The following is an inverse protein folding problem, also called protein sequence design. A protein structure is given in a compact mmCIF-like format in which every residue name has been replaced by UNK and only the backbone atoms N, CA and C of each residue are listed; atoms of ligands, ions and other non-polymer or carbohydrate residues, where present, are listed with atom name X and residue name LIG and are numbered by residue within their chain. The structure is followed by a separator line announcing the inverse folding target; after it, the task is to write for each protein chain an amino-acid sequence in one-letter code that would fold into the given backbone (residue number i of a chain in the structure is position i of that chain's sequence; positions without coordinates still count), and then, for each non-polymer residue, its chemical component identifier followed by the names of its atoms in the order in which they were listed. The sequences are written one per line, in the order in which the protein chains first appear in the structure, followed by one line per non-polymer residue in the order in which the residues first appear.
data_IF_259732855138
#
_entry.id   IF_259732855138
#
_cell.length_a   1.000
_cell.length_b   1.000
_cell.length_c   1.000
_cell.angle_alpha   90.00
_cell.angle_beta   90.00
_cell.angle_gamma   90.00
#
_symmetry.space_group_name_H-M   'P 1'
#
loop_
_entity.id
_entity.type
_entity.pdbx_description
1 polymer ?
#
# COMPACT_ATOMS: atom_id res chain seq x y z
N UNK A 1 -45.67 -32.72 -32.00
CA UNK A 1 -44.94 -31.60 -33.16
C UNK A 1 -44.55 -30.10 -32.36
N UNK A 2 -45.28 -29.67 -31.39
CA UNK A 2 -45.26 -28.45 -30.46
C UNK A 2 -44.08 -28.16 -29.85
N UNK A 3 -43.42 -29.59 -29.09
CA UNK A 3 -42.45 -29.17 -28.61
C UNK A 3 -40.73 -29.13 -28.80
N UNK A 4 -40.90 -29.05 -30.18
CA UNK A 4 -39.49 -28.92 -30.80
C UNK A 4 -39.29 -27.59 -31.55
N UNK A 5 -40.10 -27.21 -31.49
CA UNK A 5 -40.21 -25.42 -32.06
C UNK A 5 -39.89 -24.40 -30.51
N UNK A 6 -40.29 -25.02 -29.35
CA UNK A 6 -40.71 -24.07 -28.16
C UNK A 6 -39.41 -24.64 -27.62
N UNK A 7 -38.36 -26.18 -27.51
CA UNK A 7 -37.51 -25.94 -27.34
C UNK A 7 -36.07 -24.95 -28.19
N UNK A 8 -36.48 -24.94 -29.65
CA UNK A 8 -35.31 -24.17 -30.49
C UNK A 8 -35.56 -22.62 -29.80
N UNK A 9 -37.04 -22.36 -29.89
CA UNK A 9 -36.92 -20.41 -29.80
C UNK A 9 -36.57 -20.65 -27.86
N UNK A 10 -36.65 -21.04 -27.22
CA UNK A 10 -35.85 -21.46 -25.66
C UNK A 10 -34.35 -21.11 -25.78
N UNK A 11 -33.72 -21.92 -26.36
CA UNK A 11 -32.41 -21.43 -26.75
C UNK A 11 -31.56 -20.42 -27.72
N UNK A 12 -32.40 -20.28 -28.62
CA UNK A 12 -32.05 -18.67 -28.94
C UNK A 12 -32.02 -17.69 -28.15
N UNK A 13 -33.41 -17.24 -27.31
CA UNK A 13 -33.37 -16.14 -26.53
C UNK A 13 -32.50 -16.57 -25.62
N UNK A 14 -32.01 -17.51 -24.84
CA UNK A 14 -30.91 -17.88 -23.93
C UNK A 14 -29.39 -17.27 -24.83
N UNK A 15 -29.27 -17.55 -25.92
CA UNK A 15 -28.34 -17.09 -26.75
C UNK A 15 -27.96 -15.66 -26.33
N UNK A 16 -29.19 -14.90 -27.13
CA UNK A 16 -29.25 -13.66 -27.49
C UNK A 16 -29.19 -13.24 -26.03
N UNK A 17 -29.75 -13.32 -25.17
CA UNK A 17 -29.59 -12.87 -24.10
C UNK A 17 -27.62 -12.80 -23.06
N UNK A 18 -27.29 -14.38 -23.63
CA UNK A 18 -25.84 -13.92 -22.68
C UNK A 18 -25.02 -13.41 -23.84
N UNK A 19 -25.07 -13.18 -25.17
CA UNK A 19 -24.84 -11.63 -26.50
C UNK A 19 -24.54 -10.50 -25.69
N UNK A 20 -25.86 -10.44 -25.55
CA UNK A 20 -26.15 -8.97 -25.07
C UNK A 20 -25.50 -8.40 -23.94
N UNK A 21 -26.09 -9.34 -22.63
CA UNK A 21 -25.29 -9.34 -21.72
C UNK A 21 -23.79 -9.27 -21.43
N UNK A 22 -22.76 -10.01 -22.34
CA UNK A 22 -21.51 -9.89 -22.71
C UNK A 22 -20.84 -8.56 -23.36
N UNK A 23 -22.14 -7.89 -24.33
CA UNK A 23 -21.61 -6.70 -24.72
C UNK A 23 -21.97 -5.72 -24.34
N UNK A 24 -22.76 -5.85 -23.16
CA UNK A 24 -23.19 -4.47 -22.34
C UNK A 24 -21.90 -4.43 -21.41
N UNK A 25 -20.94 -5.42 -20.67
CA UNK A 25 -19.61 -5.72 -20.09
C UNK A 25 -18.64 -5.18 -21.34
N UNK A 26 -18.58 -5.74 -22.20
CA UNK A 26 -17.27 -5.22 -22.85
C UNK A 26 -17.70 -3.55 -23.24
N UNK A 27 -18.76 -3.12 -23.56
CA UNK A 27 -18.65 -1.76 -23.54
C UNK A 27 -18.83 -1.05 -22.38
N UNK A 28 -18.59 -1.72 -20.90
CA UNK A 28 -18.05 -0.98 -19.57
C UNK A 28 -16.96 -1.03 -19.41
N UNK A 29 -15.55 -1.75 -20.54
CA UNK A 29 -15.05 -2.23 -20.16
C UNK A 29 -13.60 -0.81 -20.39
N UNK A 30 -14.07 -0.10 -20.56
CA UNK A 30 -12.89 1.30 -20.77
C UNK A 30 -13.11 1.94 -19.12
N UNK A 31 -14.59 1.98 -19.00
CA UNK A 31 -14.74 2.70 -17.71
C UNK A 31 -14.00 2.09 -16.48
N UNK A 32 -14.04 0.44 -16.65
CA UNK A 32 -13.71 -0.43 -15.81
C UNK A 32 -11.95 -0.50 -15.80
N UNK A 33 -11.49 -0.02 -17.04
CA UNK A 33 -9.91 0.40 -17.38
C UNK A 33 -9.44 0.88 -16.03
N UNK A 34 -10.06 2.30 -15.90
CA UNK A 34 -10.03 3.91 -15.21
C UNK A 34 -9.96 3.50 -13.52
N UNK A 35 -11.04 2.80 -13.48
CA UNK A 35 -11.42 2.36 -12.39
C UNK A 35 -10.27 1.38 -11.79
N UNK A 36 -9.92 0.34 -12.88
CA UNK A 36 -8.66 -0.57 -12.35
C UNK A 36 -7.35 0.42 -12.06
N UNK A 37 -6.95 1.33 -12.92
CA UNK A 37 -5.96 2.45 -12.77
C UNK A 37 -5.75 3.42 -12.05
N UNK A 38 -7.27 4.12 -11.20
CA UNK A 38 -7.64 4.39 -10.03
C UNK A 38 -6.80 3.82 -9.47
N UNK A 39 -7.31 2.30 -8.60
CA UNK A 39 -7.25 1.19 -7.67
C UNK A 39 -6.39 1.16 -7.40
N UNK A 40 -5.18 0.80 -8.75
CA UNK A 40 -3.71 0.68 -8.55
C UNK A 40 -2.72 1.88 -8.31
N UNK A 41 -3.02 3.25 -8.49
CA UNK A 41 -2.43 4.46 -8.72
C UNK A 41 -2.83 4.49 -6.53
N UNK A 42 -4.00 4.05 -6.25
CA UNK A 42 -4.52 4.23 -4.98
C UNK A 42 -3.41 3.34 -3.54
N UNK A 43 -3.21 2.28 -4.50
CA UNK A 43 -2.50 1.34 -3.66
C UNK A 43 -1.08 1.43 -3.62
N UNK A 44 -0.61 2.27 -4.34
CA UNK A 44 0.92 2.45 -4.94
C UNK A 44 0.98 3.63 -3.62
N UNK A 45 0.18 4.62 -4.06
CA UNK A 45 0.22 5.57 -2.90
C UNK A 45 -0.05 5.94 -1.28
N UNK A 46 -0.51 5.15 -1.04
CA UNK A 46 -1.10 4.20 0.53
C UNK A 46 0.30 3.33 0.96
N UNK A 47 1.16 2.90 0.17
CA UNK A 47 2.18 1.71 -0.30
C UNK A 47 3.80 2.86 0.05
N UNK A 48 3.72 3.89 -0.60
CA UNK A 48 4.61 5.79 -0.58
C UNK A 48 4.65 5.98 0.71
N UNK A 49 3.24 6.36 1.01
CA UNK A 49 2.99 6.78 2.40
C UNK A 49 3.38 6.24 3.92
N UNK A 50 3.21 4.87 3.77
CA UNK A 50 3.35 4.14 4.79
C UNK A 50 5.13 3.84 5.03
N UNK A 51 5.91 3.73 3.65
CA UNK A 51 7.11 3.70 3.90
C UNK A 51 7.52 5.22 4.32
N UNK A 52 6.99 5.83 4.03
CA UNK A 52 7.38 7.57 4.51
C UNK A 52 7.34 7.64 5.81
N UNK A 53 6.33 7.21 6.43
CA UNK A 53 5.85 7.50 8.18
C UNK A 53 6.48 5.80 8.67
N UNK A 54 7.32 5.09 8.46
CA UNK A 54 8.50 4.39 8.71
C UNK A 54 9.15 4.90 9.18
N UNK A 55 10.16 5.68 7.76
CA UNK A 55 11.02 6.33 7.54
C UNK A 55 10.97 7.67 8.58
N UNK A 56 10.48 8.66 9.07
CA UNK A 56 10.12 9.47 9.94
C UNK A 56 9.76 8.70 11.41
N UNK A 57 9.18 7.89 11.60
CA UNK A 57 9.41 7.11 12.99
C UNK A 57 11.42 6.45 13.21
N UNK A 58 11.67 6.03 12.10
CA UNK A 58 13.18 5.60 12.53
C UNK A 58 13.97 7.18 12.38
N UNK A 59 13.78 8.02 12.11
CA UNK A 59 14.30 9.07 12.07
C UNK A 59 14.84 9.89 13.48
N UNK A 60 12.87 9.66 13.69
CA UNK A 60 12.45 10.12 14.86
C UNK A 60 13.06 9.62 16.36
N UNK A 61 13.31 8.29 16.40
CA UNK A 61 13.87 7.30 17.13
C UNK A 61 15.54 7.43 17.30
N UNK A 62 15.89 7.77 16.16
CA UNK A 62 17.14 8.04 16.26
C UNK A 62 17.99 9.59 16.23
N UNK A 63 17.14 10.63 16.17
CA UNK A 63 17.41 11.93 16.74
C UNK A 63 16.61 11.52 18.24
N UNK A 64 15.90 10.79 18.79
CA UNK A 64 15.45 11.08 20.49
C UNK A 64 17.04 9.34 20.98
N UNK A 65 17.76 9.09 20.42
CA UNK A 65 18.36 8.27 20.86
C UNK A 65 20.16 9.56 20.70
N UNK A 66 20.26 10.36 19.58
CA UNK A 66 21.05 11.42 19.80
C UNK A 66 21.07 12.23 21.00
N UNK A 67 19.69 12.86 21.35
CA UNK A 67 19.85 13.89 22.42
C UNK A 67 20.26 13.00 23.65
N UNK A 68 19.36 11.73 23.97
CA UNK A 68 20.11 10.95 25.21
C UNK A 68 21.49 10.69 25.05
N UNK A 69 21.88 10.32 24.11
CA UNK A 69 23.38 10.45 23.79
C UNK A 69 24.36 12.09 24.59
N UNK A 70 23.67 12.96 24.42
CA UNK A 70 24.28 14.18 24.29
C UNK A 70 24.21 14.62 25.82
N UNK A 71 22.91 14.35 26.33
CA UNK A 71 22.37 14.37 27.74
C UNK A 71 23.37 13.38 28.63
N UNK A 72 23.53 12.21 28.50
CA UNK A 72 24.61 11.10 28.90
C UNK A 72 25.95 11.75 29.12
N UNK A 73 26.57 12.48 27.68
CA UNK A 73 27.85 13.00 27.83
C UNK A 73 27.93 14.28 28.30
N UNK A 74 26.77 14.93 28.86
CA UNK A 74 27.04 16.54 29.68
C UNK A 74 26.81 15.71 31.70
N UNK A 75 26.47 15.22 31.59
CA UNK A 75 26.45 14.13 32.90
C UNK A 75 27.58 13.73 33.34
N UNK A 76 28.58 13.18 32.63
CA UNK A 76 29.79 12.45 32.58
C UNK A 76 30.48 13.79 32.92
N UNK A 77 30.50 14.88 31.86
CA UNK A 77 31.92 15.88 32.53
C UNK A 77 30.76 16.36 33.28
N UNK A 78 30.15 16.34 34.23
CA UNK A 78 29.66 16.94 35.19
C UNK A 78 29.92 15.99 36.42
N UNK A 79 29.61 14.53 36.44
CA UNK A 79 30.48 14.40 37.59
C UNK A 79 31.75 14.24 37.34
N UNK A 80 32.59 13.98 36.46
CA UNK A 80 34.12 14.38 36.32
C UNK A 80 34.34 15.36 37.26
N UNK A 81 33.84 16.52 36.59
CA UNK A 81 34.16 17.92 37.54
C UNK A 81 34.03 17.76 39.01
N UNK A 82 33.14 16.84 39.42
CA UNK A 82 32.67 17.10 41.11
C UNK A 82 33.54 15.52 41.57
N UNK A 83 33.91 14.82 40.77
CA UNK A 83 34.86 13.37 40.88
C UNK A 83 33.70 11.89 41.44
N UNK A 84 32.40 12.38 41.51
CA UNK A 84 31.40 11.42 41.97
C UNK A 84 30.45 10.69 40.80
N UNK A 85 30.40 9.89 41.19
CA UNK A 85 29.07 8.99 40.00
C UNK A 85 29.89 8.55 38.56
N UNK A 86 31.16 9.08 38.59
CA UNK A 86 31.83 8.50 37.13
C UNK A 86 31.54 7.82 36.55
N UNK A 87 31.69 6.46 37.84
CA UNK A 87 31.62 5.24 36.54
C UNK A 87 29.99 4.62 36.48
N UNK A 88 29.33 5.47 36.82
CA UNK A 88 27.95 5.16 36.38
C UNK A 88 27.18 5.91 35.44
N UNK A 89 27.99 7.35 35.30
CA UNK A 89 27.89 8.14 33.73
C UNK A 89 28.63 7.59 32.54
N UNK A 90 29.67 7.40 33.02
CA UNK A 90 30.49 6.16 31.29
C UNK A 90 29.25 5.31 31.15
N UNK A 91 29.18 4.17 32.79
CA UNK A 91 28.17 3.45 31.63
C UNK A 91 27.05 3.76 30.97
N UNK A 92 26.07 5.11 31.13
CA UNK A 92 24.93 5.85 31.25
C UNK A 92 25.86 6.34 29.10
N UNK A 93 26.92 6.84 29.06
CA UNK A 93 27.25 7.00 28.05
C UNK A 93 27.27 6.10 27.11
N UNK A 94 27.88 4.76 27.58
CA UNK A 94 28.12 3.53 26.47
C UNK A 94 26.72 2.98 25.97
N UNK A 95 25.84 2.83 27.21
CA UNK A 95 24.60 2.65 27.33
C UNK A 95 24.07 3.45 26.06
N UNK A 96 24.07 4.77 26.29
CA UNK A 96 23.22 5.62 24.75
C UNK A 96 23.99 5.33 23.93
N UNK A 97 25.39 5.20 23.31
CA UNK A 97 25.63 5.36 22.56
C UNK A 97 25.40 3.77 21.84
N UNK A 98 24.97 2.93 22.87
CA UNK A 98 24.64 1.68 21.98
C UNK A 98 23.50 1.78 21.41
N UNK A 99 22.51 2.62 22.27
CA UNK A 99 21.21 2.67 22.06
C UNK A 99 21.09 3.22 20.31
N UNK A 100 21.66 4.40 20.37
CA UNK A 100 21.97 4.92 18.82
C UNK A 100 22.28 4.31 17.67
N UNK A 101 23.42 3.50 18.16
CA UNK A 101 24.57 2.31 17.07
C UNK A 101 23.24 1.68 16.88
N UNK A 102 21.89 1.14 17.63
CA UNK A 102 20.99 0.18 16.97
C UNK A 102 20.06 0.79 15.96
N UNK A 103 19.95 2.49 16.15
CA UNK A 103 19.10 3.03 15.11
C UNK A 103 19.29 3.49 14.16
N UNK A 104 21.02 3.24 13.70
CA UNK A 104 21.49 3.56 12.19
C UNK A 104 21.06 3.01 11.15
N UNK A 105 20.82 1.15 11.27
CA UNK A 105 20.71 0.59 10.65
C UNK A 105 19.21 0.43 9.93
N UNK A 106 18.44 0.73 11.02
CA UNK A 106 17.09 1.01 10.70
C UNK A 106 16.39 2.15 9.75
N UNK A 107 17.22 2.85 10.40
CA UNK A 107 16.60 4.41 9.35
C UNK A 107 17.10 4.10 8.19
N UNK A 108 18.30 3.54 7.57
CA UNK A 108 19.34 3.16 6.27
C UNK A 108 18.37 2.41 5.39
N UNK A 109 17.47 1.40 6.22
CA UNK A 109 16.62 0.83 5.41
C UNK A 109 15.35 1.07 5.08
N UNK A 110 15.22 1.84 5.93
CA UNK A 110 13.56 2.30 6.14
C UNK A 110 13.62 3.87 4.93
N UNK A 111 14.86 4.57 4.58
CA UNK A 111 15.07 5.58 3.69
C UNK A 111 15.30 4.64 2.01
N UNK A 112 15.74 3.62 2.32
CA UNK A 112 16.21 2.88 1.00
C UNK A 112 15.09 2.40 0.43
N UNK A 113 14.22 1.75 1.26
CA UNK A 113 12.53 0.91 1.17
C UNK A 113 11.57 2.27 0.66
N UNK A 114 11.63 3.35 1.23
CA UNK A 114 11.43 4.63 0.76
C UNK A 114 11.35 5.09 -0.45
N UNK A 115 12.88 4.99 -0.74
CA UNK A 115 13.43 5.50 -2.42
C UNK A 115 12.88 4.32 -3.58
N UNK A 116 13.13 3.09 -2.51
CA UNK A 116 12.89 1.67 -3.64
C UNK A 116 11.33 1.58 -3.80
N UNK A 117 10.45 2.31 -3.47
CA UNK A 117 8.62 2.29 -3.19
C UNK A 117 8.91 3.56 -4.21
N UNK A 118 9.27 4.58 -4.23
CA UNK A 118 9.29 6.05 -5.17
C UNK A 118 9.26 5.55 -6.50
N UNK A 119 10.67 4.90 -6.82
CA UNK A 119 11.06 4.60 -7.44
C UNK A 119 10.23 3.58 -8.61
N UNK A 120 9.53 2.54 -7.69
CA UNK A 120 8.57 1.49 -8.57
C UNK A 120 7.41 2.04 -8.72
N UNK A 121 6.76 3.24 -7.85
CA UNK A 121 6.02 4.28 -8.30
C UNK A 121 5.20 4.61 -9.61
N UNK A 122 4.13 5.33 -9.75
CA UNK A 122 3.45 6.30 -10.57
C UNK A 122 3.61 8.03 -10.28
N UNK A 123 4.76 8.32 -8.97
CA UNK A 123 4.42 9.30 -8.47
C UNK A 123 5.80 9.95 -8.53
N UNK A 124 6.04 11.39 -8.65
CA UNK A 124 7.57 12.30 -9.05
C UNK A 124 7.94 12.58 -7.03
N UNK A 125 7.38 12.17 -6.50
CA UNK A 125 7.35 12.44 -5.19
C UNK A 125 6.21 12.33 -4.14
N UNK A 126 6.60 12.59 -2.82
CA UNK A 126 5.77 12.20 -1.41
C UNK A 126 4.03 12.98 -1.65
N UNK A 127 4.20 14.21 -1.89
CA UNK A 127 3.74 15.32 -2.13
C UNK A 127 2.05 14.79 -2.93
N UNK A 128 2.66 13.98 -4.00
CA UNK A 128 1.70 13.76 -4.50
C UNK A 128 1.18 11.82 -4.49
N UNK A 129 2.14 11.52 -3.85
CA UNK A 129 1.40 10.34 -3.37
C UNK A 129 0.44 10.50 -2.19
N UNK A 130 0.46 11.67 -1.51
CA UNK A 130 -0.31 11.81 -0.58
C UNK A 130 -1.60 12.12 -1.00
N UNK A 131 -1.74 12.78 -2.15
CA UNK A 131 -2.80 13.40 -2.46
C UNK A 131 -3.35 12.33 -3.30
N UNK A 132 -2.55 11.62 -4.00
CA UNK A 132 -3.49 10.53 -4.40
C UNK A 132 -4.36 9.21 -3.24
N UNK A 133 -3.69 9.37 -1.85
CA UNK A 133 -4.07 8.24 -1.10
C UNK A 133 -6.27 8.38 -1.09
N UNK A 134 -6.49 7.26 -0.94
CA UNK A 134 -7.73 7.49 -0.84
C UNK A 134 -8.49 6.54 0.74
N UNK A 135 -9.32 7.24 0.80
CA UNK A 135 -10.00 6.49 2.19
C UNK A 135 -10.16 5.07 1.90
N UNK A 136 -9.78 4.19 3.19
CA UNK A 136 -9.78 2.98 3.06
C UNK A 136 -11.05 2.24 2.88
N UNK A 137 -12.79 2.92 3.15
CA UNK A 137 -13.66 2.86 2.82
C UNK A 137 -13.87 2.35 1.15
N UNK A 138 -13.61 3.81 0.69
CA UNK A 138 -13.58 3.94 -0.86
C UNK A 138 -12.87 3.07 -1.33
N UNK A 139 -11.85 3.08 -1.38
CA UNK A 139 -10.69 1.90 -1.87
C UNK A 139 -11.30 0.04 -2.01
N UNK A 140 -11.54 -0.44 -0.35
CA UNK A 140 -13.10 -0.93 -0.28
C UNK A 140 -13.67 -1.24 -1.83
N UNK A 141 -14.49 -0.15 -1.60
CA UNK A 141 -15.95 -0.47 -2.33
C UNK A 141 -15.29 -0.38 -3.92
N UNK A 142 -14.14 0.38 -4.12
CA UNK A 142 -13.92 -0.19 -5.76
C UNK A 142 -13.00 -1.32 -6.35
N UNK A 143 -12.43 -1.59 -5.35
CA UNK A 143 -12.26 -3.53 -5.58
C UNK A 143 -13.36 -4.05 -5.39
N UNK A 144 -13.78 -4.17 -4.81
CA UNK A 144 -15.62 -4.96 -4.46
C UNK A 144 -15.74 -4.45 -5.83
N UNK A 145 -16.12 -3.47 -6.54
CA UNK A 145 -16.64 -3.01 -8.12
C UNK A 145 -16.09 -3.57 -9.00
N UNK A 146 -14.54 -3.64 -9.00
CA UNK A 146 -13.83 -4.46 -9.87
C UNK A 146 -13.64 -5.55 -10.14
N UNK A 147 -13.83 -6.26 -9.02
CA UNK A 147 -14.02 -7.81 -8.64
C UNK A 147 -15.38 -8.56 -9.22
N UNK A 148 -16.50 -7.65 -8.52
CA UNK A 148 -17.66 -7.95 -9.16
C UNK A 148 -17.79 -8.21 -11.02
N UNK A 149 -17.19 -7.05 -11.40
CA UNK A 149 -17.22 -6.91 -12.80
C UNK A 149 -16.61 -8.04 -13.40
N UNK A 150 -15.40 -8.47 -12.70
CA UNK A 150 -14.52 -9.48 -13.53
C UNK A 150 -15.43 -10.32 -13.12
N UNK A 151 -16.14 -11.05 -12.32
CA UNK A 151 -16.84 -12.09 -11.86
C UNK A 151 -17.84 -12.18 -12.74
N UNK A 152 -18.34 -11.64 -13.04
CA UNK A 152 -19.72 -10.91 -14.23
C UNK A 152 -19.45 -11.24 -15.75
N UNK A 153 -18.04 -10.87 -15.87
CA UNK A 153 -17.58 -11.00 -17.30
C UNK A 153 -16.95 -12.47 -17.37
N UNK A 154 -15.97 -13.28 -16.54
CA UNK A 154 -15.55 -14.49 -16.43
C UNK A 154 -17.43 -15.37 -16.71
N UNK A 155 -18.36 -14.96 -16.11
CA UNK A 155 -19.45 -15.72 -15.95
C UNK A 155 -20.30 -15.25 -17.25
N UNK A 156 -20.08 -14.23 -18.22
CA UNK A 156 -20.85 -14.61 -19.12
C UNK A 156 -20.08 -14.43 -20.62
N UNK A 157 -18.84 -14.55 -19.95
CA UNK A 157 -18.27 -15.15 -21.10
C UNK A 157 -17.77 -16.64 -21.47
N UNK A 158 -17.90 -17.26 -20.03
CA UNK A 158 -18.34 -18.86 -20.06
C UNK A 158 -19.44 -19.32 -20.70
N UNK A 159 -20.69 -18.41 -20.22
CA UNK A 159 -21.90 -18.90 -20.66
C UNK A 159 -22.01 -18.56 -21.98
N UNK A 160 -21.75 -17.86 -23.35
CA UNK A 160 -21.01 -17.23 -24.14
C UNK A 160 -20.79 -19.05 -25.18
N UNK A 161 -19.80 -19.38 -24.07
CA UNK A 161 -18.35 -19.99 -24.94
C UNK A 161 -19.14 -21.82 -25.01
N UNK A 162 -20.28 -21.69 -23.88
CA UNK A 162 -21.01 -22.73 -24.07
C UNK A 162 -21.94 -23.22 -24.55
N UNK A 163 -22.67 -21.99 -25.41
CA UNK A 163 -23.72 -22.08 -25.82
C UNK A 163 -23.08 -22.32 -27.65
N UNK A 164 -21.64 -21.57 -27.95
CA UNK A 164 -21.27 -22.03 -29.52
C UNK A 164 -20.80 -23.27 -29.57
#
# INVERSE_FOLDING_TARGET
MAGDSQRCAACEAQVDEAFSRLQELVDALPAMEEKGRSLVRAKQAESVVRQAESFQTCKSLLEQADDRLAEARSALVQAEAVEEGVDEARRAVLHAASLRGFRVGPLQNAEAALRECLDSSSFANLDEARFACMEETALAELEKEISAYRESYAEALRLCESLV
#
